data_IF_836079264079
#
_entry.id   IF_836079264079
#
_cell.length_a   1.000
_cell.length_b   1.000
_cell.length_c   1.000
_cell.angle_alpha   90.00
_cell.angle_beta   90.00
_cell.angle_gamma   90.00
#
_symmetry.space_group_name_H-M   'P 1'
#
loop_
_entity.id
_entity.type
_entity.pdbx_description
1 polymer ?
#
# COMPACT_ATOMS: atom_id res chain seq x y z
N UNK A 1 13.70 23.15 67.18
CA UNK A 1 14.59 22.10 68.41
C UNK A 1 14.54 20.72 67.75
N UNK A 2 16.02 20.52 67.04
CA UNK A 2 17.35 20.59 67.25
C UNK A 2 17.37 18.85 67.65
N UNK A 3 18.80 18.68 67.30
CA UNK A 3 19.94 18.82 67.18
C UNK A 3 20.73 18.37 68.80
N UNK A 4 21.47 17.63 69.28
CA UNK A 4 22.41 16.91 68.33
C UNK A 4 23.43 15.79 69.54
N UNK A 5 24.21 15.14 69.27
CA UNK A 5 25.36 15.00 68.01
C UNK A 5 26.26 13.75 68.26
N UNK A 6 27.26 13.65 67.07
CA UNK A 6 28.66 13.05 66.79
C UNK A 6 29.26 11.50 67.52
N UNK A 7 29.62 10.75 66.48
CA UNK A 7 31.51 10.70 67.02
C UNK A 7 31.16 9.39 65.11
N UNK A 8 32.23 9.27 64.35
CA UNK A 8 33.76 9.77 64.55
C UNK A 8 34.59 8.50 64.59
N UNK A 9 35.60 8.20 63.94
CA UNK A 9 36.45 8.62 62.83
C UNK A 9 36.84 7.84 61.98
N UNK A 10 38.11 7.89 61.19
CA UNK A 10 39.17 8.89 60.44
C UNK A 10 39.58 8.05 59.26
N UNK A 11 40.20 8.47 58.09
CA UNK A 11 41.39 7.82 57.25
C UNK A 11 41.42 9.08 56.12
N UNK A 12 42.89 9.55 55.88
CA UNK A 12 43.22 10.72 55.22
C UNK A 12 44.36 10.36 54.30
N UNK A 13 43.75 10.29 53.33
CA UNK A 13 45.35 11.02 52.12
C UNK A 13 45.13 11.77 51.05
N UNK A 14 46.17 12.47 50.61
CA UNK A 14 46.40 13.63 49.60
C UNK A 14 46.09 13.67 48.27
N UNK A 15 46.00 13.99 47.20
CA UNK A 15 46.26 15.72 47.56
C UNK A 15 45.77 16.46 45.88
N UNK A 16 44.91 17.73 45.87
CA UNK A 16 44.57 18.42 44.55
C UNK A 16 45.72 19.74 43.82
N UNK A 17 45.19 20.22 42.95
CA UNK A 17 45.57 21.08 42.27
C UNK A 17 44.55 22.30 41.47
N UNK A 18 44.73 23.14 41.53
CA UNK A 18 43.66 24.10 41.07
C UNK A 18 43.52 24.44 39.97
N UNK A 19 41.96 24.62 39.25
CA UNK A 19 42.00 24.91 37.70
C UNK A 19 41.55 26.45 37.67
N UNK A 20 42.88 26.83 37.30
CA UNK A 20 42.59 28.37 36.63
C UNK A 20 41.92 28.81 35.54
N UNK A 21 40.40 29.47 35.43
CA UNK A 21 40.00 30.10 34.42
C UNK A 21 41.37 30.80 33.90
N UNK A 22 40.46 30.68 32.36
CA UNK A 22 41.43 31.69 31.37
C UNK A 22 40.58 31.97 30.22
N UNK A 23 41.40 33.69 29.84
CA UNK A 23 40.99 34.57 28.80
C UNK A 23 41.10 34.30 27.26
N UNK A 24 39.90 34.79 26.64
CA UNK A 24 40.32 35.03 25.40
C UNK A 24 41.17 34.89 24.82
N UNK A 25 41.84 34.61 23.66
CA UNK A 25 42.86 34.79 22.98
C UNK A 25 42.52 35.82 21.55
N UNK A 26 43.32 36.94 21.79
CA UNK A 26 43.11 37.88 20.62
C UNK A 26 44.38 37.72 19.39
N UNK A 27 43.74 37.20 17.96
CA UNK A 27 43.77 36.73 16.75
C UNK A 27 43.90 38.38 16.01
N UNK A 28 45.52 38.63 15.91
CA UNK A 28 45.80 39.83 15.19
C UNK A 28 47.51 39.15 14.93
N UNK A 29 47.75 39.54 13.54
CA UNK A 29 49.34 39.32 13.59
C UNK A 29 50.37 38.23 13.81
N UNK A 30 50.44 37.54 13.18
CA UNK A 30 51.86 36.42 13.35
C UNK A 30 52.06 36.71 11.38
N UNK A 31 52.62 37.38 10.57
CA UNK A 31 53.24 37.14 9.43
C UNK A 31 54.18 36.76 8.93
N UNK A 32 54.22 35.28 8.97
CA UNK A 32 55.97 34.46 8.49
C UNK A 32 55.32 34.21 6.85
N UNK A 33 56.32 34.67 6.05
CA UNK A 33 56.01 34.61 4.44
C UNK A 33 57.54 33.11 4.47
N UNK A 34 57.51 32.35 3.86
CA UNK A 34 57.93 30.83 2.67
C UNK A 34 57.88 31.19 1.48
N UNK A 35 58.92 30.66 0.89
CA UNK A 35 58.67 30.80 -0.43
C UNK A 35 58.91 29.40 -1.57
N UNK A 36 58.21 29.86 -2.54
CA UNK A 36 58.00 28.77 -3.69
C UNK A 36 58.73 27.54 -3.55
N UNK A 37 58.30 26.18 -3.86
CA UNK A 37 58.93 24.95 -4.68
C UNK A 37 57.60 24.48 -5.24
N UNK A 38 57.98 24.24 -6.92
CA UNK A 38 57.05 24.14 -7.78
C UNK A 38 56.79 22.35 -7.49
N UNK A 39 55.59 21.97 -8.14
CA UNK A 39 55.35 20.38 -8.80
C UNK A 39 54.17 20.59 -10.11
N UNK A 40 54.50 20.11 -10.73
CA UNK A 40 53.46 19.84 -12.25
C UNK A 40 52.46 19.80 -12.29
N UNK A 41 51.50 19.61 -11.34
CA UNK A 41 50.20 19.53 -11.12
C UNK A 41 48.74 20.37 -12.15
N UNK A 42 48.56 20.10 -12.95
CA UNK A 42 47.44 20.36 -13.93
C UNK A 42 46.31 19.91 -13.49
N UNK A 43 45.71 21.20 -12.46
CA UNK A 43 44.18 20.83 -11.88
C UNK A 43 42.71 20.38 -12.94
N UNK A 44 42.88 19.10 -12.86
CA UNK A 44 41.79 17.68 -13.56
C UNK A 44 40.81 18.93 -13.16
N UNK A 45 40.08 19.56 -14.14
CA UNK A 45 38.69 20.10 -13.81
C UNK A 45 37.85 19.03 -12.90
N UNK A 46 37.65 19.42 -11.69
CA UNK A 46 36.94 18.69 -11.26
C UNK A 46 35.48 18.86 -11.65
N UNK A 47 34.86 18.26 -12.22
CA UNK A 47 33.76 18.52 -12.62
C UNK A 47 32.48 18.03 -11.50
N UNK A 48 31.51 19.13 -11.10
CA UNK A 48 30.49 19.22 -10.61
C UNK A 48 29.67 17.81 -11.65
N UNK A 49 30.07 16.90 -10.90
CA UNK A 49 28.51 15.66 -11.10
C UNK A 49 27.31 16.42 -10.50
N UNK A 50 26.37 17.27 -10.92
CA UNK A 50 25.49 17.93 -10.82
C UNK A 50 24.08 16.69 -10.33
N UNK A 51 24.19 16.12 -8.67
CA UNK A 51 23.33 15.82 -8.33
C UNK A 51 22.23 16.18 -8.87
N UNK A 52 21.35 15.57 -10.20
CA UNK A 52 20.09 16.22 -10.59
C UNK A 52 19.28 16.08 -9.69
N UNK A 53 18.48 17.50 -8.69
CA UNK A 53 17.57 17.68 -8.29
C UNK A 53 16.59 17.10 -9.18
N UNK A 54 15.54 16.60 -8.38
CA UNK A 54 14.23 16.11 -9.02
C UNK A 54 13.55 17.05 -9.90
N UNK A 55 13.63 16.55 -10.83
CA UNK A 55 13.44 17.51 -11.72
C UNK A 55 11.40 18.10 -11.73
N UNK A 56 10.97 18.83 -10.76
CA UNK A 56 10.03 19.62 -11.05
C UNK A 56 8.98 19.37 -11.47
N UNK A 57 7.86 18.94 -11.84
CA UNK A 57 6.87 18.54 -12.86
C UNK A 57 6.73 20.00 -13.31
N UNK A 58 6.34 19.98 -14.99
CA UNK A 58 6.10 20.74 -15.52
C UNK A 58 4.28 21.44 -15.46
N UNK A 59 4.32 22.39 -15.67
CA UNK A 59 2.74 23.18 -15.19
C UNK A 59 1.45 22.68 -16.34
N UNK A 60 2.10 21.86 -17.19
CA UNK A 60 1.60 21.35 -18.32
C UNK A 60 1.09 19.53 -17.79
N UNK A 61 2.37 18.82 -16.88
CA UNK A 61 2.32 17.92 -16.67
C UNK A 61 1.52 17.42 -15.21
N UNK A 62 1.52 18.56 -14.48
CA UNK A 62 0.79 19.06 -13.51
C UNK A 62 -0.91 18.89 -13.76
N UNK A 63 -1.63 19.94 -14.89
CA UNK A 63 -2.90 19.77 -15.44
C UNK A 63 -3.28 18.43 -15.71
N UNK A 64 -2.25 17.91 -16.71
CA UNK A 64 -2.52 16.03 -17.24
C UNK A 64 -2.91 15.52 -16.24
N UNK A 65 -1.78 15.38 -14.81
CA UNK A 65 -2.03 14.51 -13.70
C UNK A 65 -3.50 14.90 -13.48
N UNK A 66 -3.77 15.89 -12.88
CA UNK A 66 -5.24 16.34 -11.86
C UNK A 66 -6.47 15.80 -13.07
N UNK A 67 -6.16 16.56 -14.14
CA UNK A 67 -7.36 15.72 -14.96
C UNK A 67 -7.15 14.21 -15.43
N UNK A 68 -6.53 13.16 -15.55
CA UNK A 68 -6.34 12.13 -15.31
C UNK A 68 -7.00 11.73 -13.64
N UNK A 69 -6.22 12.37 -12.64
CA UNK A 69 -7.45 11.97 -11.21
C UNK A 69 -8.68 12.28 -11.09
N UNK A 70 -9.15 13.33 -11.67
CA UNK A 70 -10.57 13.91 -12.17
C UNK A 70 -11.28 12.17 -12.54
N UNK A 71 -10.91 12.23 -14.19
CA UNK A 71 -11.55 11.40 -15.27
C UNK A 71 -11.32 9.47 -14.37
N UNK A 72 -10.68 9.39 -13.26
CA UNK A 72 -10.43 8.09 -12.52
C UNK A 72 -11.54 8.20 -11.06
N UNK A 73 -11.39 9.46 -11.03
CA UNK A 73 -12.96 9.60 -9.76
C UNK A 73 -13.56 9.28 -10.66
N UNK A 74 -13.91 9.78 -11.73
CA UNK A 74 -15.34 9.82 -12.42
C UNK A 74 -15.73 8.75 -12.94
N UNK A 75 -15.12 6.95 -13.15
CA UNK A 75 -14.89 6.10 -13.33
C UNK A 75 -15.19 5.13 -12.39
N UNK A 76 -14.66 5.95 -10.70
CA UNK A 76 -15.06 5.21 -9.50
C UNK A 76 -16.64 5.52 -9.33
N UNK A 77 -16.71 7.15 -9.36
CA UNK A 77 -18.17 6.84 -9.59
C UNK A 77 -19.05 6.04 -10.10
N UNK A 78 -19.03 5.94 -11.82
CA UNK A 78 -19.98 5.45 -12.30
C UNK A 78 -19.89 3.65 -12.39
N UNK A 79 -18.56 3.87 -11.71
CA UNK A 79 -18.38 1.94 -11.84
C UNK A 79 -19.30 1.47 -10.13
N UNK A 80 -19.76 2.75 -9.21
CA UNK A 80 -20.35 2.35 -8.10
C UNK A 80 -21.89 2.70 -8.63
N UNK A 81 -22.22 3.80 -9.18
CA UNK A 81 -23.34 3.45 -9.82
C UNK A 81 -24.13 2.06 -10.41
N UNK A 82 -23.05 2.23 -11.53
CA UNK A 82 -23.65 1.11 -12.63
C UNK A 82 -23.63 -0.41 -11.07
N UNK A 83 -23.40 -0.74 -10.03
CA UNK A 83 -23.80 -1.56 -9.02
C UNK A 83 -24.81 -1.34 -8.13
N UNK A 84 -25.03 -0.31 -8.24
CA UNK A 84 -26.90 0.44 -7.49
C UNK A 84 -26.04 1.24 -6.10
N UNK A 85 -24.45 1.21 -5.62
CA UNK A 85 -24.27 2.27 -4.67
C UNK A 85 -24.46 4.03 -4.97
N UNK A 86 -25.14 4.37 -3.93
CA UNK A 86 -24.64 6.23 -3.96
C UNK A 86 -23.27 6.29 -4.09
N UNK A 87 -22.21 6.81 -5.03
CA UNK A 87 -21.09 7.18 -5.59
C UNK A 87 -20.55 7.70 -3.68
N UNK A 88 -21.42 8.55 -3.48
CA UNK A 88 -21.16 9.87 -2.39
C UNK A 88 -21.84 9.58 -0.99
N UNK A 89 -22.38 8.27 -0.74
CA UNK A 89 -22.68 8.01 0.28
C UNK A 89 -22.88 6.79 1.32
N UNK A 90 -23.17 6.13 1.90
CA UNK A 90 -23.38 4.85 2.65
C UNK A 90 -24.56 3.95 2.32
N UNK A 91 -24.79 2.97 2.42
CA UNK A 91 -25.69 2.16 2.09
C UNK A 91 -25.84 2.26 3.57
N UNK A 92 -27.31 1.29 3.96
CA UNK A 92 -27.82 0.92 5.90
C UNK A 92 -26.64 -0.57 6.18
N UNK A 93 -26.62 -1.06 5.44
CA UNK A 93 -25.59 -1.92 5.66
C UNK A 93 -24.23 -1.82 6.01
N UNK A 94 -23.83 -0.44 5.20
CA UNK A 94 -22.28 0.20 5.43
C UNK A 94 -22.25 1.08 6.48
N UNK A 95 -23.04 1.64 6.73
CA UNK A 95 -23.38 2.66 7.73
C UNK A 95 -23.01 1.55 9.54
N UNK A 96 -23.83 0.38 9.68
CA UNK A 96 -23.61 -0.59 10.73
C UNK A 96 -22.06 -0.90 10.73
N UNK A 97 -21.80 -1.11 9.42
CA UNK A 97 -19.74 -1.38 9.39
C UNK A 97 -18.74 -0.37 9.99
N UNK A 98 -19.10 1.01 10.56
CA UNK A 98 -18.68 2.39 10.49
C UNK A 98 -18.25 2.53 11.57
N UNK A 99 -17.60 2.99 12.62
CA UNK A 99 -17.72 3.61 14.06
C UNK A 99 -18.23 5.33 13.63
N UNK A 100 -19.40 5.87 14.45
CA UNK A 100 -19.90 6.90 14.17
C UNK A 100 -19.14 8.11 14.49
N UNK A 101 -17.57 8.13 14.50
CA UNK A 101 -16.64 8.89 13.90
C UNK A 101 -15.82 8.79 12.63
N UNK A 102 -16.06 7.66 11.84
CA UNK A 102 -15.58 7.87 10.56
C UNK A 102 -15.67 8.78 9.48
N UNK A 103 -15.16 8.88 8.86
CA UNK A 103 -15.18 10.16 7.54
C UNK A 103 -15.42 8.88 6.49
N UNK A 104 -17.58 8.85 6.21
CA UNK A 104 -18.13 8.56 5.48
C UNK A 104 -17.74 8.69 4.01
N UNK A 105 -16.69 9.70 3.34
CA UNK A 105 -16.40 10.17 2.12
C UNK A 105 -14.91 9.47 1.95
N UNK A 106 -14.12 8.92 3.05
CA UNK A 106 -12.92 8.66 2.57
C UNK A 106 -13.39 6.96 2.67
N UNK A 107 -14.60 6.48 2.76
CA UNK A 107 -14.58 5.29 3.18
C UNK A 107 -15.55 5.43 1.45
N UNK A 108 -16.64 5.75 1.09
CA UNK A 108 -16.85 5.52 -0.02
C UNK A 108 -16.00 6.42 -1.09
N UNK A 109 -15.11 6.95 -1.12
CA UNK A 109 -13.39 7.04 -2.11
C UNK A 109 -12.80 5.79 -2.19
N UNK A 110 -12.93 5.06 -0.96
CA UNK A 110 -12.00 3.73 -0.66
C UNK A 110 -13.25 2.54 -1.36
N UNK A 111 -14.26 2.44 -1.08
CA UNK A 111 -15.06 1.53 -1.77
C UNK A 111 -15.54 1.88 -3.30
N UNK A 112 -15.37 2.65 -3.68
CA UNK A 112 -15.68 3.24 -5.27
C UNK A 112 -14.21 2.68 -5.73
N UNK A 113 -13.24 3.03 -5.21
CA UNK A 113 -11.80 2.66 -5.89
C UNK A 113 -11.66 1.44 -6.05
N UNK A 114 -12.12 0.21 -5.14
CA UNK A 114 -11.74 -1.14 -4.74
C UNK A 114 -13.15 -1.68 -6.27
N UNK A 115 -14.15 -1.16 -5.88
CA UNK A 115 -14.80 -1.80 -7.18
C UNK A 115 -14.50 -1.50 -8.80
N UNK A 116 -14.10 0.03 -8.74
CA UNK A 116 -13.31 0.09 -10.15
C UNK A 116 -12.00 -0.84 -10.63
N UNK A 117 -10.86 -1.05 -9.22
CA UNK A 117 -9.87 -2.15 -9.69
C UNK A 117 -10.13 -3.32 -9.74
N UNK A 118 -11.62 -3.84 -9.31
CA UNK A 118 -11.70 -5.20 -9.79
C UNK A 118 -12.40 -5.29 -11.09
N UNK A 119 -13.45 -3.83 -11.65
CA UNK A 119 -13.72 -3.96 -12.62
C UNK A 119 -12.72 -3.51 -13.87
N UNK A 120 -11.68 -3.39 -13.56
CA UNK A 120 -10.54 -3.21 -14.58
C UNK A 120 -9.76 -4.53 -15.10
N UNK A 121 -9.57 -5.44 -14.01
CA UNK A 121 -9.64 -6.92 -14.45
C UNK A 121 -10.33 -7.65 -13.84
N UNK A 122 -11.74 -8.34 -14.09
CA UNK A 122 -12.54 -9.08 -14.02
C UNK A 122 -12.22 -10.34 -14.13
N UNK A 123 -11.32 -10.61 -14.61
CA UNK A 123 -10.41 -12.51 -14.66
C UNK A 123 -9.91 -12.87 -13.25
N UNK A 124 -8.82 -11.69 -12.68
CA UNK A 124 -8.42 -12.30 -11.57
C UNK A 124 -8.79 -12.05 -10.50
N UNK A 125 -8.59 -12.64 -9.44
CA UNK A 125 -8.90 -12.74 -7.99
C UNK A 125 -8.29 -11.19 -7.15
N UNK A 126 -8.78 -9.86 -7.04
CA UNK A 126 -8.27 -9.26 -6.59
C UNK A 126 -8.01 -9.11 -4.83
N UNK A 127 -6.91 -9.39 -4.46
CA UNK A 127 -6.25 -9.35 -2.97
C UNK A 127 -6.22 -8.56 -2.53
N UNK A 128 -6.75 -8.27 -0.93
CA UNK A 128 -6.57 -6.84 -0.23
C UNK A 128 -5.12 -6.15 -0.55
N UNK A 129 -3.85 -6.43 -0.33
CA UNK A 129 -2.55 -5.89 -0.91
C UNK A 129 -2.69 -5.51 -2.22
N UNK A 130 -3.47 -6.03 -3.59
CA UNK A 130 -3.61 -5.39 -4.49
C UNK A 130 -4.60 -4.64 -5.10
N UNK A 131 -5.75 -4.61 -3.99
CA UNK A 131 -6.64 -3.45 -3.58
C UNK A 131 -5.60 -1.87 -3.12
N UNK A 132 -5.20 -2.25 -2.23
CA UNK A 132 -4.61 -1.52 -1.38
C UNK A 132 -2.97 -0.53 -1.89
N UNK A 133 -2.83 -1.25 -3.07
CA UNK A 133 -1.54 -1.11 -3.90
C UNK A 133 -1.45 0.65 -4.33
N UNK A 134 -0.47 1.33 -3.78
CA UNK A 134 -0.33 2.95 -4.02
C UNK A 134 -1.94 4.00 -4.34
N UNK A 135 -2.64 3.30 -3.10
CA UNK A 135 -3.51 4.31 -2.19
C UNK A 135 -2.57 5.22 -1.26
N UNK A 136 -3.81 6.80 -1.36
CA UNK A 136 -3.20 7.60 -0.48
C UNK A 136 -3.02 7.35 0.87
N UNK A 137 -2.18 7.75 2.05
CA UNK A 137 -2.25 7.08 3.17
C UNK A 137 -3.40 7.69 3.88
N UNK A 138 -3.96 8.29 4.10
CA UNK A 138 -6.16 8.84 4.39
C UNK A 138 -6.60 7.99 3.90
N UNK A 139 -6.89 7.48 2.73
CA UNK A 139 -7.97 5.99 2.64
C UNK A 139 -7.48 4.80 3.23
N UNK A 140 -6.15 4.31 3.55
CA UNK A 140 -5.71 3.51 3.56
C UNK A 140 -6.76 2.55 4.89
N UNK A 141 -7.32 3.34 6.35
CA UNK A 141 -7.95 3.12 7.24
C UNK A 141 -9.02 2.14 6.68
N UNK A 142 -9.48 2.75 5.57
CA UNK A 142 -11.12 2.40 5.08
C UNK A 142 -10.82 0.71 4.53
N UNK A 143 -9.73 0.52 3.57
CA UNK A 143 -9.44 -0.68 2.69
C UNK A 143 -9.59 -1.56 3.46
N UNK A 144 -9.44 -2.47 4.41
CA UNK A 144 -10.14 -3.47 4.97
C UNK A 144 -11.56 -3.30 5.19
N UNK A 145 -12.18 -2.52 5.58
CA UNK A 145 -13.37 -2.48 5.54
C UNK A 145 -14.45 -2.37 4.43
N UNK A 146 -13.88 -1.79 3.54
CA UNK A 146 -14.64 -2.00 2.29
C UNK A 146 -14.35 -2.97 1.84
N UNK A 147 -12.52 -3.73 1.18
CA UNK A 147 -12.56 -4.83 0.58
C UNK A 147 -13.60 -5.94 0.85
N UNK A 148 -13.44 -6.23 2.46
CA UNK A 148 -14.35 -7.54 3.42
C UNK A 148 -15.60 -6.87 2.74
N UNK A 149 -16.26 -5.78 3.10
CA UNK A 149 -17.53 -5.65 2.82
C UNK A 149 -17.60 -6.17 1.19
N UNK A 150 -17.18 -5.66 0.40
CA UNK A 150 -17.53 -6.20 -1.45
C UNK A 150 -17.19 -7.12 -1.31
N UNK A 151 -16.23 -8.40 -0.61
CA UNK A 151 -15.63 -9.53 -1.45
C UNK A 151 -17.19 -10.22 -0.39
N UNK A 152 -17.29 -10.31 0.68
CA UNK A 152 -18.39 -10.81 1.67
C UNK A 152 -19.83 -10.44 0.96
N UNK A 153 -20.13 -9.69 0.34
CA UNK A 153 -20.87 -9.23 -0.66
C UNK A 153 -20.92 -9.68 -2.10
N UNK A 154 -20.60 -10.00 -2.42
CA UNK A 154 -19.96 -10.60 -3.40
C UNK A 154 -19.63 -9.30 -4.44
N UNK A 155 -19.60 -8.55 -4.49
CA UNK A 155 -19.75 -7.43 -5.62
C UNK A 155 -18.35 -7.40 -5.95
N UNK A 156 -17.14 -8.19 -5.66
CA UNK A 156 -16.12 -8.31 -5.98
C UNK A 156 -15.47 -9.68 -5.88
N UNK A 157 -14.42 -10.06 -6.82
CA UNK A 157 -13.70 -11.56 -7.05
C UNK A 157 -15.18 -12.43 -7.08
N UNK A 158 -16.68 -12.69 -7.51
CA UNK A 158 -17.33 -13.48 -7.48
C UNK A 158 -17.46 -14.86 -9.01
N UNK A 159 -17.14 -15.67 -8.68
CA UNK A 159 -16.86 -17.06 -9.17
C UNK A 159 -15.36 -17.05 -9.07
N UNK A 160 -14.34 -16.24 -8.70
CA UNK A 160 -12.66 -16.18 -8.90
C UNK A 160 -12.32 -17.05 -7.55
N UNK A 161 -11.96 -17.87 -7.31
CA UNK A 161 -11.70 -18.26 -6.50
C UNK A 161 -10.07 -18.32 -6.35
N UNK A 162 -9.48 -18.01 -5.10
CA UNK A 162 -7.45 -17.78 -5.01
C UNK A 162 -6.93 -19.37 -5.42
N UNK A 163 -7.55 -20.45 -5.18
CA UNK A 163 -7.28 -22.12 -5.82
C UNK A 163 -7.87 -21.78 -7.51
N UNK A 164 -8.88 -21.45 -8.27
CA UNK A 164 -8.93 -21.29 -9.42
C UNK A 164 -8.05 -20.58 -10.12
N UNK A 165 -7.16 -19.44 -9.46
CA UNK A 165 -6.37 -18.77 -9.89
C UNK A 165 -4.66 -19.08 -9.73
N UNK A 166 -5.12 -20.54 -9.27
CA UNK A 166 -3.42 -20.96 -9.38
C UNK A 166 -3.12 -22.09 -10.07
N UNK A 167 -2.49 -22.42 -11.63
CA UNK A 167 -2.39 -23.49 -12.97
C UNK A 167 -2.74 -24.86 -11.84
N UNK A 168 -3.82 -25.31 -11.94
CA UNK A 168 -4.10 -26.91 -11.35
C UNK A 168 -2.66 -28.13 -11.59
N UNK A 169 -2.02 -28.07 -10.41
CA UNK A 169 -1.40 -29.08 -10.39
C UNK A 169 -1.80 -30.05 -9.13
N UNK A 170 -2.37 -30.07 -8.77
CA UNK A 170 -3.04 -31.51 -8.24
C UNK A 170 -3.84 -32.27 -8.81
N UNK A 171 -3.46 -33.88 -8.70
CA UNK A 171 -4.39 -35.02 -8.92
C UNK A 171 -5.89 -34.79 -9.06
N UNK A 172 -6.56 -35.18 -9.62
CA UNK A 172 -8.24 -34.59 -9.38
C UNK A 172 -9.01 -35.88 -8.52
N UNK A 173 -9.50 -35.25 -7.86
CA UNK A 173 -10.57 -36.29 -6.85
C UNK A 173 -10.95 -37.65 -7.65
N UNK A 174 -11.64 -37.22 -8.90
CA UNK A 174 -12.52 -37.60 -9.79
C UNK A 174 -12.83 -37.06 -11.19
N UNK A 175 -13.31 -37.79 -12.23
CA UNK A 175 -13.61 -37.28 -13.26
C UNK A 175 -15.43 -36.75 -13.39
N UNK A 176 -16.54 -35.92 -13.62
CA UNK A 176 -17.45 -35.86 -13.37
C UNK A 176 -18.22 -35.04 -14.99
N UNK A 177 -18.87 -35.67 -15.31
CA UNK A 177 -19.87 -35.02 -16.48
C UNK A 177 -20.73 -34.05 -15.97
N UNK A 178 -20.84 -33.15 -16.67
CA UNK A 178 -22.15 -32.13 -16.47
C UNK A 178 -23.11 -32.21 -17.81
N UNK A 179 -24.31 -32.21 -17.83
CA UNK A 179 -25.31 -32.56 -18.81
C UNK A 179 -26.34 -31.29 -18.94
N UNK A 180 -26.11 -30.64 -20.16
CA UNK A 180 -26.47 -29.65 -20.13
C UNK A 180 -25.53 -28.40 -19.80
N UNK A 181 -25.01 -27.32 -21.01
CA UNK A 181 -24.22 -26.48 -20.93
C UNK A 181 -24.54 -25.06 -20.44
N UNK A 182 -25.93 -24.55 -19.56
CA UNK A 182 -26.69 -23.38 -19.31
C UNK A 182 -26.07 -22.97 -18.24
N UNK A 183 -26.47 -21.74 -17.81
CA UNK A 183 -25.98 -20.67 -16.40
C UNK A 183 -25.88 -22.13 -14.93
N UNK A 184 -26.84 -22.86 -14.59
CA UNK A 184 -26.60 -23.64 -13.59
C UNK A 184 -25.71 -24.83 -13.80
N UNK A 185 -25.35 -24.77 -15.32
CA UNK A 185 -24.57 -26.65 -15.56
C UNK A 185 -23.26 -26.26 -15.50
N UNK A 186 -22.97 -24.95 -16.04
CA UNK A 186 -21.85 -23.58 -16.07
C UNK A 186 -21.04 -23.40 -14.20
N UNK A 187 -22.17 -23.05 -13.60
CA UNK A 187 -22.16 -22.87 -12.40
C UNK A 187 -21.56 -24.14 -11.57
N UNK A 188 -22.73 -25.15 -11.61
CA UNK A 188 -22.16 -26.89 -11.10
C UNK A 188 -20.75 -26.93 -11.32
N UNK A 189 -20.43 -26.83 -12.82
CA UNK A 189 -19.36 -27.71 -13.35
C UNK A 189 -17.86 -26.24 -12.60
N UNK A 190 -17.97 -25.36 -12.11
CA UNK A 190 -17.16 -24.23 -12.10
C UNK A 190 -17.01 -24.88 -9.97
N UNK A 191 -18.09 -24.99 -9.70
CA UNK A 191 -18.18 -25.42 -8.12
C UNK A 191 -17.41 -26.60 -8.06
N UNK A 192 -17.40 -27.48 -9.03
CA UNK A 192 -16.64 -29.02 -8.95
C UNK A 192 -15.39 -28.82 -9.37
N UNK A 193 -14.74 -28.36 -10.61
CA UNK A 193 -13.64 -27.90 -10.63
C UNK A 193 -13.16 -26.92 -9.05
N UNK A 194 -13.46 -26.20 -8.65
CA UNK A 194 -13.25 -25.36 -7.50
C UNK A 194 -13.10 -26.85 -5.81
N UNK A 195 -13.74 -27.76 -6.06
CA UNK A 195 -13.76 -28.57 -5.16
C UNK A 195 -13.35 -29.50 -5.64
N UNK A 196 -11.87 -29.72 -6.66
CA UNK A 196 -10.69 -30.77 -7.12
C UNK A 196 -11.33 -31.72 -7.79
N UNK A 197 -12.42 -31.76 -9.18
CA UNK A 197 -12.78 -32.82 -10.06
C UNK A 197 -12.78 -32.11 -11.16
N UNK A 198 -12.15 -33.37 -12.19
CA UNK A 198 -12.02 -33.05 -13.38
C UNK A 198 -13.39 -32.87 -14.15
N UNK A 199 -13.77 -31.96 -15.03
CA UNK A 199 -15.18 -31.57 -15.44
C UNK A 199 -15.16 -31.77 -16.71
N UNK A 200 -15.99 -32.52 -17.23
CA UNK A 200 -16.39 -32.30 -18.74
C UNK A 200 -18.14 -31.90 -19.03
N UNK A 201 -18.61 -30.87 -19.45
CA UNK A 201 -19.93 -30.53 -20.00
C UNK A 201 -19.76 -31.17 -21.05
N UNK A 202 -20.90 -32.00 -21.47
CA UNK A 202 -21.81 -32.74 -22.92
C UNK A 202 -23.02 -31.92 -23.22
N UNK A 203 -23.20 -30.92 -24.34
CA UNK A 203 -24.58 -30.89 -24.78
C UNK A 203 -25.24 -31.81 -25.45
N UNK A 204 -26.50 -31.45 -24.94
CA UNK A 204 -27.48 -32.93 -25.45
C UNK A 204 -27.84 -33.26 -26.44
N UNK A 205 -27.24 -32.70 -27.24
CA UNK A 205 -27.79 -33.21 -28.88
C UNK A 205 -27.12 -34.20 -29.13
N UNK A 206 -26.29 -35.14 -28.60
CA UNK A 206 -25.57 -35.93 -29.32
C UNK A 206 -25.70 -37.48 -28.41
N UNK A 207 -26.57 -37.48 -27.27
CA UNK A 207 -27.20 -38.49 -26.74
C UNK A 207 -27.75 -39.46 -27.16
N UNK A 208 -27.30 -40.43 -28.62
CA UNK A 208 -27.66 -41.39 -28.78
C UNK A 208 -28.08 -42.68 -27.74
N UNK A 209 -28.45 -43.65 -27.38
CA UNK A 209 -28.53 -44.69 -26.43
C UNK A 209 -28.60 -46.29 -27.48
N UNK A 210 -27.70 -46.58 -26.77
CA UNK A 210 -27.38 -47.98 -27.09
C UNK A 210 -27.81 -49.05 -26.34
#
# INVERSE_FOLDING_TARGET
MSESDISGSHGDTEGGRSLRVRQPVNYKEDIVKTKTIGLDDRPAKRQRVHASEPLAATREQLREAAYLEDRDLQLEAETAWALGFNALALTEEEENLLPSTADESCYTQMRNLVLARWRRDVTRHLSEQDAGSGIPPSLLPYLSVAWRFLNASGYINFGITPELARPHSRKSKGRIIVVGAGLAGLAAARRLQMDGFQCAMEPCSNWVWV
#
